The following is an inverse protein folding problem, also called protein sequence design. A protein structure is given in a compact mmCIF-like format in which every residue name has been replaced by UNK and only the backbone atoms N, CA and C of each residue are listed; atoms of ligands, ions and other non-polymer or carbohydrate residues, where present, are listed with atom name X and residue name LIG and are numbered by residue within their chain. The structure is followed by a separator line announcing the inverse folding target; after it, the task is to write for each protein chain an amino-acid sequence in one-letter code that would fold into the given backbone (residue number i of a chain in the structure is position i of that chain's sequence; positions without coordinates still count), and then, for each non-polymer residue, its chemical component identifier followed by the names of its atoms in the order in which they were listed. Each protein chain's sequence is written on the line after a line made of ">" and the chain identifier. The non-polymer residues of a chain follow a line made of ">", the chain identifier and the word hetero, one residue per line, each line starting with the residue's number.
data_IF_588657624367
#
_entry.id   IF_588657624367
#
_cell.length_a   1.000
_cell.length_b   1.000
_cell.length_c   1.000
_cell.angle_alpha   90.00
_cell.angle_beta   90.00
_cell.angle_gamma   90.00
#
_symmetry.space_group_name_H-M   'P 1'
#
loop_
_entity.id
_entity.type
_entity.pdbx_description
1 polymer ?
#
# COMPACT_ATOMS: atom_id res chain seq x y z
N UNK A 1 28.60 -26.31 -52.02
CA UNK A 1 27.31 -26.51 -52.64
C UNK A 1 26.53 -27.01 -51.62
N UNK A 2 25.57 -26.13 -51.59
CA UNK A 2 24.54 -26.37 -50.14
C UNK A 2 23.64 -27.86 -50.57
N UNK A 3 23.25 -28.38 -49.20
CA UNK A 3 21.67 -28.04 -49.58
C UNK A 3 20.97 -27.70 -48.56
N UNK A 4 19.63 -27.29 -48.90
CA UNK A 4 18.57 -26.61 -47.96
C UNK A 4 17.60 -27.60 -47.50
N UNK A 5 16.55 -27.50 -46.38
CA UNK A 5 15.79 -28.04 -46.15
C UNK A 5 14.86 -28.96 -45.47
N UNK A 6 14.56 -29.39 -44.48
CA UNK A 6 12.75 -29.54 -44.57
C UNK A 6 12.49 -29.41 -42.95
N UNK A 7 11.30 -28.44 -42.96
CA UNK A 7 10.23 -28.54 -41.72
C UNK A 7 9.89 -29.45 -41.20
N UNK A 8 9.19 -29.15 -39.56
CA UNK A 8 9.10 -30.08 -38.79
C UNK A 8 6.96 -30.33 -39.24
N UNK A 9 6.40 -31.33 -39.12
CA UNK A 9 4.97 -31.23 -39.11
C UNK A 9 4.59 -32.38 -38.00
N UNK A 10 3.51 -31.60 -37.17
CA UNK A 10 2.44 -32.30 -36.66
C UNK A 10 3.20 -33.39 -34.71
N UNK A 11 2.13 -32.36 -34.19
CA UNK A 11 1.73 -32.74 -33.04
C UNK A 11 0.33 -34.12 -32.81
N UNK A 12 0.71 -35.12 -32.28
CA UNK A 12 -0.22 -36.68 -32.00
C UNK A 12 -1.26 -35.84 -30.93
N UNK A 13 -2.70 -36.19 -31.08
CA UNK A 13 -4.08 -36.39 -30.72
C UNK A 13 -3.65 -37.36 -29.70
N UNK A 14 -5.05 -36.66 -28.41
CA UNK A 14 -5.08 -38.15 -27.56
C UNK A 14 -5.93 -38.88 -27.83
N UNK A 15 -5.69 -40.17 -27.44
CA UNK A 15 -6.74 -41.25 -27.82
C UNK A 15 -6.90 -41.86 -25.78
N UNK A 16 -8.07 -41.79 -25.65
CA UNK A 16 -8.56 -42.62 -24.06
C UNK A 16 -8.32 -43.69 -23.32
N UNK A 17 -8.38 -43.66 -22.46
CA UNK A 17 -8.44 -45.23 -21.25
C UNK A 17 -8.26 -45.55 -20.02
N UNK A 18 -8.85 -45.17 -19.03
CA UNK A 18 -9.01 -46.05 -17.85
C UNK A 18 -8.23 -46.54 -16.89
N UNK A 19 -7.93 -46.09 -15.54
CA UNK A 19 -7.66 -47.13 -14.33
C UNK A 19 -6.45 -47.26 -13.70
N UNK A 20 -6.51 -46.66 -12.61
CA UNK A 20 -5.33 -46.76 -11.54
C UNK A 20 -4.54 -45.47 -10.39
N UNK A 21 -5.97 -46.12 -9.30
CA UNK A 21 -4.80 -45.34 -7.75
C UNK A 21 -3.56 -45.13 -7.69
N UNK A 22 -3.24 -43.99 -7.96
CA UNK A 22 -2.23 -43.56 -6.75
C UNK A 22 -2.37 -42.02 -6.40
N UNK A 23 -2.88 -41.86 -4.80
CA UNK A 23 -2.47 -40.61 -4.19
C UNK A 23 -1.14 -40.12 -3.61
N UNK A 24 -0.50 -39.15 -4.07
CA UNK A 24 0.39 -38.66 -4.20
C UNK A 24 0.34 -37.07 -4.25
N UNK A 25 0.27 -36.77 -2.89
CA UNK A 25 -0.66 -34.96 -2.51
C UNK A 25 0.76 -34.48 -2.30
N UNK A 26 1.51 -33.91 -3.57
CA UNK A 26 2.52 -32.93 -2.88
C UNK A 26 1.80 -31.33 -3.06
N UNK A 27 1.94 -30.73 -1.79
CA UNK A 27 1.14 -29.56 -1.59
C UNK A 27 2.23 -28.59 -1.98
N UNK A 28 2.24 -27.86 -3.00
CA UNK A 28 2.87 -26.69 -3.74
C UNK A 28 2.11 -25.96 -3.27
N UNK A 29 2.54 -25.54 -2.24
CA UNK A 29 2.13 -23.64 -1.66
C UNK A 29 2.34 -22.65 -2.70
N UNK A 30 0.43 -22.50 -3.65
CA UNK A 30 0.57 -21.48 -4.25
C UNK A 30 0.30 -20.52 -3.77
N UNK A 31 1.33 -19.12 -3.82
CA UNK A 31 1.33 -18.11 -3.30
C UNK A 31 0.19 -17.41 -3.91
N UNK A 32 -0.50 -16.46 -3.15
CA UNK A 32 -1.52 -15.66 -3.53
C UNK A 32 -1.26 -14.59 -4.60
N UNK A 33 -1.71 -14.43 -5.68
CA UNK A 33 -1.77 -13.48 -6.67
C UNK A 33 -2.82 -12.27 -6.66
N UNK A 34 -1.63 -11.25 -6.31
CA UNK A 34 -2.76 -9.74 -6.63
C UNK A 34 -3.45 -9.65 -8.07
N UNK A 35 -4.51 -9.74 -8.03
CA UNK A 35 -5.53 -9.45 -9.10
C UNK A 35 -6.05 -7.97 -9.06
N UNK A 36 -6.38 -7.45 -10.23
CA UNK A 36 -7.00 -5.36 -9.96
C UNK A 36 -7.66 -5.60 -11.12
N UNK A 37 -9.09 -5.41 -10.61
CA UNK A 37 -10.21 -4.34 -11.65
C UNK A 37 -9.78 -3.18 -12.26
N UNK A 38 -9.42 -2.47 -13.54
CA UNK A 38 -9.74 -1.19 -13.28
C UNK A 38 -11.21 -0.77 -13.67
N UNK A 39 -11.77 0.10 -12.73
CA UNK A 39 -13.25 1.01 -13.25
C UNK A 39 -12.65 2.13 -13.66
N UNK A 40 -12.70 2.19 -15.35
CA UNK A 40 -12.77 3.88 -15.65
C UNK A 40 -14.03 4.03 -16.33
N UNK A 41 -14.92 4.95 -15.63
CA UNK A 41 -16.30 5.85 -16.45
C UNK A 41 -16.08 7.01 -15.69
N UNK A 42 -15.98 7.88 -16.80
CA UNK A 42 -16.09 9.70 -16.66
C UNK A 42 -17.56 9.46 -17.78
N UNK A 43 -18.21 10.03 -17.50
CA UNK A 43 -19.57 10.94 -18.23
C UNK A 43 -20.33 11.55 -17.27
N UNK A 44 -20.63 12.81 -17.20
CA UNK A 44 -20.79 14.07 -18.45
C UNK A 44 -22.46 13.96 -17.78
N UNK A 45 -23.35 14.96 -17.17
CA UNK A 45 -24.13 15.97 -17.12
C UNK A 45 -25.39 15.78 -18.07
N UNK A 46 -26.40 15.47 -17.20
CA UNK A 46 -27.98 16.18 -17.95
C UNK A 46 -28.64 17.27 -16.63
N UNK A 47 -28.93 18.21 -17.53
CA UNK A 47 -29.90 18.85 -17.08
C UNK A 47 -31.14 19.23 -17.85
N UNK A 48 -32.44 19.29 -17.20
CA UNK A 48 -33.53 19.37 -18.25
C UNK A 48 -34.57 19.36 -17.04
N UNK A 49 -35.47 20.73 -17.19
CA UNK A 49 -36.65 21.02 -17.21
C UNK A 49 -37.62 20.61 -17.35
N UNK A 50 -38.87 20.66 -16.45
CA UNK A 50 -40.47 20.56 -17.19
C UNK A 50 -41.30 21.63 -16.19
N UNK A 51 -41.96 21.65 -16.52
CA UNK A 51 -42.96 23.36 -16.04
C UNK A 51 -44.88 22.95 -16.03
N UNK A 52 -45.29 23.51 -14.90
CA UNK A 52 -46.79 24.03 -15.67
C UNK A 52 -47.56 23.67 -13.99
N UNK A 53 -48.63 24.75 -13.57
CA UNK A 53 -48.66 26.23 -13.73
C UNK A 53 -49.94 26.25 -12.65
N UNK A 54 -50.20 27.45 -12.51
CA UNK A 54 -51.49 27.74 -11.86
C UNK A 54 -51.19 29.29 -11.04
N UNK A 55 -52.01 30.44 -11.34
CA UNK A 55 -52.97 31.85 -11.40
C UNK A 55 -52.98 32.02 -9.52
N UNK A 56 -53.34 32.65 -9.45
CA UNK A 56 -53.59 34.20 -9.63
C UNK A 56 -52.97 35.63 -8.18
N UNK A 57 -53.42 37.21 -8.43
CA UNK A 57 -52.91 38.12 -8.61
C UNK A 57 -53.01 38.20 -6.58
N UNK A 58 -52.05 39.42 -6.02
CA UNK A 58 -52.42 40.36 -5.77
C UNK A 58 -51.33 41.34 -5.53
N UNK A 59 -51.94 42.68 -5.88
CA UNK A 59 -50.48 43.62 -5.78
C UNK A 59 -50.61 44.32 -4.88
N UNK A 60 -49.34 44.59 -4.51
CA UNK A 60 -49.28 45.10 -3.71
C UNK A 60 -47.33 45.79 -3.87
N UNK A 61 -47.52 47.10 -4.38
CA UNK A 61 -46.52 47.76 -4.33
C UNK A 61 -45.20 48.31 -2.72
N UNK A 62 -44.65 47.66 -2.75
CA UNK A 62 -43.79 48.15 -1.53
C UNK A 62 -42.33 48.19 -2.24
N UNK A 63 -41.50 49.32 -2.88
CA UNK A 63 -40.49 49.13 -2.92
C UNK A 63 -39.08 47.86 -2.59
N UNK A 64 -38.74 47.87 -3.78
CA UNK A 64 -37.70 46.86 -3.62
C UNK A 64 -36.55 47.04 -3.18
N UNK A 65 -35.64 47.39 -1.96
CA UNK A 65 -34.95 46.99 -1.37
C UNK A 65 -34.42 45.90 -1.87
N UNK A 66 -33.59 45.79 -2.59
CA UNK A 66 -32.84 44.59 -3.40
C UNK A 66 -31.12 45.07 -1.91
N UNK A 67 -32.15 44.28 -1.21
CA UNK A 67 -30.17 44.25 -0.07
C UNK A 67 -29.82 43.02 -0.47
N UNK A 68 -28.38 43.17 -1.13
CA UNK A 68 -27.22 42.47 -1.81
C UNK A 68 -27.25 41.61 -0.33
N UNK A 69 -27.47 41.48 0.43
CA UNK A 69 -26.90 40.72 1.62
C UNK A 69 -26.88 39.09 1.36
N UNK A 70 -26.24 38.30 0.10
CA UNK A 70 -25.08 37.25 0.11
C UNK A 70 -24.54 36.92 0.89
N UNK A 71 -24.59 37.16 2.43
CA UNK A 71 -24.03 36.75 3.66
C UNK A 71 -24.08 35.47 3.39
N UNK A 72 -22.79 35.06 3.37
CA UNK A 72 -22.82 33.65 3.78
C UNK A 72 -23.72 33.38 5.35
N UNK A 73 -24.93 32.40 5.52
CA UNK A 73 -25.10 32.33 6.90
C UNK A 73 -24.04 31.44 7.68
N UNK A 74 -23.46 31.55 8.53
CA UNK A 74 -22.51 31.14 9.50
C UNK A 74 -22.64 31.34 10.85
N UNK A 75 -23.52 29.94 11.63
CA UNK A 75 -24.41 30.04 12.39
C UNK A 75 -22.58 29.87 13.55
N UNK A 76 -22.94 31.32 14.62
CA UNK A 76 -21.81 31.18 15.83
C UNK A 76 -22.33 30.02 16.91
N UNK A 77 -21.17 28.88 17.29
CA UNK A 77 -21.87 27.92 18.46
C UNK A 77 -20.19 28.27 19.64
N UNK A 78 -20.64 28.40 20.55
CA UNK A 78 -19.54 28.64 22.01
C UNK A 78 -19.19 27.45 22.09
N UNK A 79 -17.69 27.83 22.38
CA UNK A 79 -16.62 26.30 22.38
C UNK A 79 -17.21 25.93 23.81
N UNK A 80 -17.59 24.28 23.54
CA UNK A 80 -17.88 23.70 24.22
C UNK A 80 -16.68 23.30 25.38
N UNK A 81 -15.40 23.26 24.91
CA UNK A 81 -14.06 22.73 25.07
C UNK A 81 -12.79 23.45 24.72
N UNK A 82 -11.94 24.15 25.83
CA UNK A 82 -10.88 25.20 25.06
C UNK A 82 -9.90 23.78 25.46
N UNK A 83 -9.03 23.61 24.27
CA UNK A 83 -7.76 22.48 23.75
C UNK A 83 -6.60 23.88 24.13
N UNK A 84 -5.62 23.48 24.89
CA UNK A 84 -4.50 24.45 24.79
C UNK A 84 -3.45 23.54 23.53
N UNK A 85 -2.73 24.39 23.01
CA UNK A 85 -1.94 23.88 22.13
C UNK A 85 -1.00 23.05 22.37
N UNK A 86 -0.61 22.09 22.00
CA UNK A 86 0.26 20.73 22.28
C UNK A 86 1.18 20.95 21.25
N UNK A 87 2.53 20.89 21.23
CA UNK A 87 3.37 20.18 20.09
C UNK A 87 3.70 18.57 20.27
N UNK A 88 3.26 18.49 19.07
CA UNK A 88 3.07 16.84 18.51
C UNK A 88 4.63 16.72 18.35
N UNK A 89 5.27 15.60 18.87
CA UNK A 89 6.36 15.22 18.52
C UNK A 89 5.67 14.20 17.43
N UNK A 90 6.44 13.58 16.49
CA UNK A 90 6.21 12.42 15.11
C UNK A 90 7.31 11.33 15.63
N UNK A 91 8.02 11.18 16.20
CA UNK A 91 8.82 10.16 16.84
C UNK A 91 9.41 9.64 15.75
N UNK A 92 9.94 10.72 14.84
CA UNK A 92 11.10 10.08 13.41
C UNK A 92 11.90 11.28 13.40
N UNK A 93 12.29 12.26 14.76
CA UNK A 93 13.52 13.06 14.59
C UNK A 93 15.09 12.41 15.08
N UNK A 94 14.93 11.24 15.53
CA UNK A 94 16.37 10.39 15.89
C UNK A 94 16.43 9.57 14.41
N UNK A 95 15.96 10.02 13.02
CA UNK A 95 16.32 8.90 12.46
C UNK A 95 16.12 9.94 10.66
N UNK A 96 16.96 8.94 9.66
CA UNK A 96 17.51 9.70 7.90
C UNK A 96 16.45 9.01 7.20
N UNK A 97 15.63 9.77 6.58
CA UNK A 97 14.69 9.14 5.34
C UNK A 97 15.69 8.74 4.20
N UNK A 98 15.91 7.38 3.90
CA UNK A 98 17.09 6.58 2.96
C UNK A 98 16.26 6.92 1.66
N UNK A 99 14.96 6.92 1.84
CA UNK A 99 14.18 7.05 0.17
C UNK A 99 12.14 7.11 1.35
N UNK A 100 11.48 7.95 0.15
CA UNK A 100 10.39 8.85 0.27
C UNK A 100 10.05 8.64 -1.15
N UNK A 101 8.67 8.04 -1.17
CA UNK A 101 7.78 7.85 -2.53
C UNK A 101 6.31 7.68 -1.71
N UNK A 102 6.03 7.92 -3.31
CA UNK A 102 4.13 8.34 -2.99
C UNK A 102 3.54 6.80 -3.51
N UNK A 103 3.01 6.01 -3.03
CA UNK A 103 2.21 5.14 -3.15
C UNK A 103 0.88 4.74 -2.50
N UNK A 104 -0.07 3.65 -2.75
CA UNK A 104 -1.10 2.90 -2.55
C UNK A 104 -0.56 0.71 -1.76
N UNK A 105 -1.06 1.17 -0.63
CA UNK A 105 -0.85 0.14 0.46
C UNK A 105 -2.58 -0.81 0.36
N UNK A 106 -2.17 -1.89 0.13
CA UNK A 106 -3.27 -2.85 0.48
C UNK A 106 -2.48 -4.14 1.00
N UNK A 107 -3.50 -4.56 1.90
CA UNK A 107 -3.32 -6.18 3.26
C UNK A 107 -4.05 -6.60 2.55
N UNK A 108 -3.25 -7.94 2.70
CA UNK A 108 -4.06 -9.39 2.46
C UNK A 108 -5.09 -9.66 3.47
N UNK A 109 -6.48 -10.24 3.29
CA UNK A 109 -7.24 -10.83 3.89
C UNK A 109 -7.67 -12.16 4.24
N UNK A 110 -6.99 -12.48 5.18
CA UNK A 110 -7.39 -14.12 5.25
C UNK A 110 -8.21 -14.17 6.18
N UNK A 111 -9.17 -13.76 6.94
CA UNK A 111 -9.87 -14.17 8.21
C UNK A 111 -10.98 -14.73 7.54
N UNK A 112 -11.73 -15.84 8.38
CA UNK A 112 -13.55 -16.03 8.25
C UNK A 112 -13.20 -17.22 6.88
N UNK A 113 -12.50 -17.89 6.92
CA UNK A 113 -12.37 -19.17 5.79
C UNK A 113 -12.99 -18.62 4.45
N UNK A 114 -13.04 -17.28 4.06
CA UNK A 114 -12.87 -17.25 2.95
C UNK A 114 -11.95 -17.09 1.66
N UNK A 115 -11.84 -16.74 0.56
CA UNK A 115 -10.69 -16.39 -0.23
C UNK A 115 -10.26 -15.55 -0.19
N UNK A 116 -9.03 -15.67 -0.05
CA UNK A 116 -8.56 -14.18 0.29
C UNK A 116 -7.94 -13.21 -0.78
N UNK A 117 -8.60 -12.22 -0.19
CA UNK A 117 -8.52 -10.80 -0.77
C UNK A 117 -7.92 -9.66 -0.18
N UNK A 118 -7.37 -8.75 -1.46
CA UNK A 118 -6.83 -7.77 -1.10
C UNK A 118 -7.64 -6.53 -1.11
N UNK A 119 -7.09 -5.90 0.43
CA UNK A 119 -8.24 -4.79 0.60
C UNK A 119 -7.34 -3.47 0.58
N UNK A 120 -7.24 -2.36 0.13
CA UNK A 120 -6.38 -0.96 0.22
C UNK A 120 -6.39 -0.58 2.03
N UNK A 121 -5.57 -0.70 2.12
CA UNK A 121 -4.92 -0.23 3.33
C UNK A 121 -4.76 1.44 3.82
N UNK A 122 -3.93 2.15 2.56
CA UNK A 122 -4.13 3.65 2.56
C UNK A 122 -3.40 4.07 1.36
N UNK A 123 -3.27 5.16 0.99
CA UNK A 123 -2.50 6.19 0.00
C UNK A 123 -2.15 6.97 0.85
N UNK A 124 -0.84 7.51 0.39
CA UNK A 124 0.23 8.16 1.27
C UNK A 124 1.76 8.13 0.78
N UNK A 125 2.56 8.84 0.94
CA UNK A 125 3.89 8.53 0.56
C UNK A 125 4.84 7.49 2.04
N UNK A 126 4.86 6.21 1.27
CA UNK A 126 6.46 5.70 2.13
C UNK A 126 7.82 6.04 2.30
N UNK A 127 8.03 6.02 3.70
CA UNK A 127 9.71 6.36 4.10
C UNK A 127 9.86 5.11 4.31
N UNK A 128 11.20 4.51 3.96
CA UNK A 128 12.23 3.77 4.73
C UNK A 128 13.37 5.26 5.54
N UNK A 129 13.18 4.82 6.75
CA UNK A 129 13.67 5.48 7.99
C UNK A 129 15.03 4.64 8.72
N UNK A 130 16.19 4.98 8.21
CA UNK A 130 17.28 4.81 9.46
C UNK A 130 17.65 5.00 10.52
N UNK A 131 17.62 4.48 12.00
CA UNK A 131 18.14 4.77 12.95
C UNK A 131 19.60 4.74 12.83
N UNK A 132 20.58 5.43 12.94
CA UNK A 132 22.09 5.20 13.05
C UNK A 132 22.57 4.52 14.42
N UNK A 133 22.17 5.33 15.15
CA UNK A 133 22.82 4.83 16.52
C UNK A 133 22.18 3.41 17.22
N UNK A 134 21.33 2.93 16.55
CA UNK A 134 20.35 1.07 16.73
C UNK A 134 20.94 0.54 15.51
N UNK A 135 21.37 0.73 14.25
CA UNK A 135 21.38 0.17 13.04
C UNK A 135 20.15 -0.60 12.42
N UNK A 136 19.19 0.08 12.97
CA UNK A 136 17.63 0.14 12.12
C UNK A 136 17.13 0.28 10.89
N UNK A 137 16.46 0.02 10.59
CA UNK A 137 15.88 0.52 9.26
C UNK A 137 14.52 -0.05 9.28
N UNK A 138 13.08 1.00 9.32
CA UNK A 138 12.07 1.04 9.43
C UNK A 138 11.42 1.76 8.60
N UNK A 139 10.24 0.77 7.85
CA UNK A 139 9.61 0.97 6.65
C UNK A 139 8.16 1.73 7.62
N UNK A 140 7.91 2.85 7.52
CA UNK A 140 6.79 3.50 7.53
C UNK A 140 6.03 4.19 6.89
N UNK A 141 4.75 4.45 6.42
CA UNK A 141 3.57 4.87 5.92
C UNK A 141 2.61 5.63 6.11
N UNK A 142 2.38 6.75 6.01
CA UNK A 142 0.90 7.57 6.71
C UNK A 142 0.47 7.64 5.46
N UNK A 143 -0.92 7.70 5.83
CA UNK A 143 -2.15 7.70 5.00
C UNK A 143 -2.09 9.64 4.92
N UNK A 144 -2.55 10.07 3.48
CA UNK A 144 -2.44 11.81 3.21
C UNK A 144 -4.11 11.81 4.12
N UNK A 145 -3.86 13.34 4.14
CA UNK A 145 -5.08 13.98 4.89
C UNK A 145 -5.18 13.53 6.63
N UNK A 146 -5.41 12.39 6.81
CA UNK A 146 -5.44 12.27 8.17
C UNK A 146 -4.43 11.81 8.76
N UNK A 147 -3.30 11.73 8.09
CA UNK A 147 -1.71 11.57 9.12
C UNK A 147 -1.67 10.18 9.58
N UNK A 148 -2.47 9.34 9.74
CA UNK A 148 -2.27 7.94 10.42
C UNK A 148 -1.76 7.08 9.98
N UNK A 149 -0.81 6.28 10.63
CA UNK A 149 -0.17 5.53 10.20
C UNK A 149 -0.66 4.16 9.88
N UNK A 150 -0.42 3.70 8.79
CA UNK A 150 -0.50 2.53 7.75
C UNK A 150 -0.21 1.28 7.82
N UNK A 151 1.46 1.36 7.72
CA UNK A 151 2.65 0.73 8.04
C UNK A 151 3.49 0.64 8.84
N UNK A 152 3.93 0.04 9.74
CA UNK A 152 4.97 0.18 10.43
C UNK A 152 5.69 -0.86 10.98
N UNK A 153 6.71 -0.80 10.52
CA UNK A 153 7.89 -2.00 10.60
C UNK A 153 8.93 -2.09 10.77
N UNK A 154 9.82 -3.06 11.11
CA UNK A 154 11.47 -3.00 10.83
C UNK A 154 11.62 -3.66 9.45
N UNK A 155 12.58 -3.25 9.39
CA UNK A 155 13.11 -4.62 7.82
C UNK A 155 13.75 -5.33 8.75
N UNK A 156 13.74 -6.54 8.00
CA UNK A 156 14.43 -7.84 8.61
C UNK A 156 15.32 -8.62 7.62
N UNK A 157 16.49 -9.02 8.05
CA UNK A 157 17.28 -9.87 6.98
C UNK A 157 16.53 -10.42 6.02
N UNK A 158 15.23 -11.38 6.13
CA UNK A 158 14.17 -12.59 5.47
C UNK A 158 13.20 -11.64 4.05
N UNK A 159 13.48 -10.40 4.94
CA UNK A 159 12.26 -10.01 3.82
C UNK A 159 12.78 -10.09 2.26
N UNK A 160 11.60 -10.23 1.71
CA UNK A 160 11.93 -9.83 -0.05
C UNK A 160 10.43 -9.55 -0.17
N UNK A 161 11.16 -8.16 -1.40
CA UNK A 161 9.83 -7.99 -2.44
C UNK A 161 9.93 -9.06 -3.51
N UNK A 162 8.55 -9.79 -3.61
CA UNK A 162 8.28 -10.28 -4.44
C UNK A 162 7.42 -9.62 -5.62
N UNK A 163 7.57 -9.28 -6.67
CA UNK A 163 7.21 -8.98 -8.18
C UNK A 163 5.86 -9.64 -7.85
N UNK A 164 4.58 -8.50 -8.42
CA UNK A 164 3.43 -9.50 -8.72
C UNK A 164 3.04 -9.37 -10.08
N UNK A 165 2.18 -10.88 -9.87
CA UNK A 165 2.25 -11.21 -11.40
C UNK A 165 1.31 -10.02 -12.27
N UNK A 166 2.43 -9.88 -13.27
CA UNK A 166 1.44 -9.01 -14.30
C UNK A 166 1.94 -7.33 -14.29
N UNK A 167 2.48 -7.06 -12.78
CA UNK A 167 2.38 -5.80 -12.45
C UNK A 167 4.24 -5.35 -12.15
N UNK A 168 4.91 -4.44 -13.20
CA UNK A 168 5.93 -3.86 -12.90
C UNK A 168 6.04 -3.03 -12.10
N UNK A 169 4.94 -2.25 -11.12
CA UNK A 169 4.86 -1.06 -10.31
C UNK A 169 4.06 -1.47 -8.97
N UNK A 170 4.20 -2.72 -8.75
CA UNK A 170 3.84 -3.36 -7.43
C UNK A 170 4.52 -4.59 -7.25
N UNK A 171 4.53 -4.81 -5.70
CA UNK A 171 5.50 -5.73 -4.92
C UNK A 171 4.71 -6.42 -3.82
N UNK A 172 4.80 -7.54 -3.17
CA UNK A 172 4.17 -8.12 -1.93
C UNK A 172 5.38 -8.75 -1.15
N UNK A 173 5.28 -8.14 -0.10
CA UNK A 173 6.05 -9.24 0.85
C UNK A 173 5.06 -9.34 1.99
N UNK A 174 6.06 -10.36 3.06
CA UNK A 174 4.90 -10.97 4.27
C UNK A 174 6.03 -9.76 5.65
N UNK A 175 5.22 -9.23 6.50
CA UNK A 175 5.78 -8.93 7.68
C UNK A 175 5.24 -9.67 8.71
N UNK A 176 6.12 -9.88 9.79
CA UNK A 176 6.06 -11.07 10.86
C UNK A 176 5.11 -10.05 12.37
N UNK A 177 5.71 -8.61 11.80
CA UNK A 177 5.15 -7.48 13.13
C UNK A 177 4.83 -6.26 12.64
N UNK A 178 4.30 -5.92 12.31
CA UNK A 178 3.70 -4.54 11.88
C UNK A 178 2.70 -3.94 12.99
N UNK A 179 3.35 -2.56 13.35
CA UNK A 179 2.83 -1.98 14.51
C UNK A 179 1.86 -0.90 14.04
N UNK A 180 1.11 -0.23 12.68
CA UNK A 180 0.47 0.54 12.72
C UNK A 180 -0.77 0.78 13.65
N UNK A 181 -1.23 -0.15 13.85
CA UNK A 181 -2.79 -0.10 14.76
C UNK A 181 -2.40 -0.17 16.30
N UNK A 182 -0.49 -0.14 16.86
CA UNK A 182 -0.61 -0.04 18.51
C UNK A 182 -0.05 -1.23 18.86
N UNK A 183 -0.16 -2.66 17.63
CA UNK A 183 -0.43 -4.04 18.62
C UNK A 183 0.73 -4.49 16.93
N UNK A 184 1.54 -5.46 17.39
CA UNK A 184 2.29 -5.89 16.34
C UNK A 184 1.62 -7.14 16.05
N UNK A 185 0.97 -6.66 14.62
CA UNK A 185 0.50 -8.00 13.61
C UNK A 185 1.04 -8.27 12.70
N UNK A 186 1.36 -9.64 12.65
CA UNK A 186 1.19 -10.28 11.17
C UNK A 186 0.36 -9.87 9.91
N UNK A 187 0.98 -9.32 8.77
CA UNK A 187 0.81 -9.01 7.81
C UNK A 187 0.82 -9.41 5.99
N UNK A 188 0.56 -9.25 5.54
CA UNK A 188 1.12 -9.64 4.09
C UNK A 188 0.77 -8.15 3.38
N UNK A 189 1.19 -7.71 2.54
CA UNK A 189 1.62 -6.29 2.27
C UNK A 189 1.65 -6.22 0.63
N UNK A 190 0.69 -5.76 -0.18
CA UNK A 190 0.88 -5.73 -1.20
C UNK A 190 1.42 -3.81 -1.65
N UNK A 191 2.13 -3.20 -2.13
CA UNK A 191 2.41 -1.86 -2.84
C UNK A 191 2.71 -1.11 -4.14
N UNK A 192 1.67 -0.79 -4.71
CA UNK A 192 2.17 -0.23 -5.91
C UNK A 192 2.35 1.61 -6.16
N UNK A 193 2.85 1.64 -7.17
CA UNK A 193 3.41 2.93 -7.43
C UNK A 193 2.77 3.22 -8.92
N UNK A 194 2.73 4.81 -9.22
CA UNK A 194 2.20 5.25 -10.11
C UNK A 194 2.95 4.78 -11.45
N UNK A 195 4.00 5.11 -11.25
CA UNK A 195 5.58 4.43 -12.59
C UNK A 195 6.19 3.50 -12.08
N UNK A 196 6.95 2.75 -13.15
CA UNK A 196 7.94 1.71 -13.03
C UNK A 196 8.94 1.84 -12.19
N UNK A 197 9.20 3.19 -12.71
CA UNK A 197 10.51 3.96 -12.00
C UNK A 197 10.25 3.87 -10.98
N UNK A 198 9.50 4.78 -10.41
CA UNK A 198 9.01 5.04 -8.87
C UNK A 198 9.49 3.17 -7.86
N UNK A 199 9.20 2.37 -8.70
CA UNK A 199 8.83 1.03 -8.05
C UNK A 199 10.25 0.93 -7.99
N UNK A 200 11.15 0.78 -8.99
CA UNK A 200 12.22 0.34 -9.07
C UNK A 200 13.15 0.85 -7.43
N UNK A 201 13.00 2.36 -7.72
CA UNK A 201 13.29 2.80 -6.98
C UNK A 201 13.23 2.46 -5.51
N UNK A 202 11.93 2.32 -5.39
CA UNK A 202 12.01 1.91 -3.92
C UNK A 202 12.34 -0.02 -3.63
N UNK A 203 12.18 -0.72 -4.57
CA UNK A 203 12.95 -1.63 -4.68
C UNK A 203 13.75 -1.65 -4.45
N UNK A 204 15.23 -1.08 -5.19
CA UNK A 204 16.50 -0.96 -4.90
C UNK A 204 16.45 -0.49 -3.40
N UNK A 205 16.10 0.54 -3.02
CA UNK A 205 16.52 1.23 -1.89
C UNK A 205 16.25 0.11 -0.48
N UNK A 206 14.45 -0.81 -0.58
CA UNK A 206 14.33 -1.92 0.03
C UNK A 206 15.89 -3.09 0.34
N UNK A 207 16.00 -3.18 -0.65
CA UNK A 207 17.23 -4.07 -1.21
C UNK A 207 18.15 -3.56 -0.40
N UNK A 208 19.17 -2.57 -0.66
CA UNK A 208 19.94 -1.80 0.34
C UNK A 208 19.41 -1.87 1.47
N UNK A 209 18.59 -1.69 1.90
CA UNK A 209 18.16 -1.81 3.28
C UNK A 209 18.35 -2.96 4.21
N UNK A 210 17.54 -3.87 3.35
CA UNK A 210 17.83 -5.52 3.98
C UNK A 210 19.33 -5.33 3.74
N UNK A 211 20.25 -5.29 2.98
CA UNK A 211 21.37 -5.79 2.92
C UNK A 211 21.82 -4.66 3.96
N UNK A 212 21.99 -3.55 4.17
CA UNK A 212 22.27 -2.78 5.31
C UNK A 212 22.61 -3.67 6.74
N UNK A 213 20.86 -3.84 7.06
CA UNK A 213 20.51 -4.68 8.35
C UNK A 213 21.16 -6.04 8.62
N UNK A 214 21.44 -7.22 7.37
CA UNK A 214 22.56 -8.26 7.60
C UNK A 214 23.52 -7.97 7.82
N UNK A 215 24.24 -6.63 7.17
CA UNK A 215 25.73 -6.26 7.43
C UNK A 215 25.63 -5.95 9.04
N UNK A 216 25.10 -5.53 9.66
CA UNK A 216 24.99 -4.19 10.90
C UNK A 216 24.41 -5.68 11.49
N UNK A 217 23.75 -6.82 11.59
CA UNK A 217 23.65 -7.74 12.76
C UNK A 217 25.04 -8.50 12.44
N UNK A 218 26.15 -9.30 11.23
CA UNK A 218 26.67 -9.69 11.21
C UNK A 218 28.22 -8.59 12.10
N UNK A 219 28.01 -7.80 11.89
CA UNK A 219 29.12 -6.94 12.76
C UNK A 219 28.97 -7.08 13.75
N UNK A 220 27.86 -6.80 14.37
CA UNK A 220 27.00 -6.95 16.19
C UNK A 220 27.74 -8.06 16.87
N UNK A 221 27.69 -9.29 16.20
CA UNK A 221 28.21 -10.70 16.29
C UNK A 221 29.55 -10.95 16.19
N UNK A 222 30.11 -10.25 15.60
CA UNK A 222 31.64 -9.94 15.36
C UNK A 222 32.13 -9.42 16.68
N UNK A 223 31.61 -8.22 16.87
CA UNK A 223 32.13 -7.51 17.86
C UNK A 223 31.67 -8.55 19.42
N UNK A 224 30.44 -8.77 19.60
CA UNK A 224 30.48 -9.51 20.94
C UNK A 224 31.27 -10.89 20.80
N UNK A 225 31.81 -11.67 19.72
CA UNK A 225 32.50 -12.83 19.90
C UNK A 225 33.75 -12.27 20.68
N UNK A 226 34.38 -10.93 20.01
CA UNK A 226 35.51 -10.51 20.62
C UNK A 226 35.93 -9.81 21.81
N UNK A 227 34.77 -9.49 22.12
CA UNK A 227 34.85 -8.92 24.04
C UNK A 227 34.77 -10.46 24.61
N UNK A 228 34.01 -11.29 24.22
CA UNK A 228 33.91 -12.51 24.70
C UNK A 228 35.14 -13.74 25.08
N UNK A 229 36.03 -13.35 23.97
CA UNK A 229 37.29 -14.00 24.13
C UNK A 229 38.29 -13.14 24.47
N UNK A 230 38.46 -11.90 24.91
CA UNK A 230 39.19 -10.94 25.68
C UNK A 230 38.85 -10.90 26.81
N UNK A 231 37.70 -11.31 27.71
CA UNK A 231 37.32 -11.32 28.85
C UNK A 231 37.56 -12.84 29.89
N UNK A 232 38.46 -13.77 28.66
CA UNK A 232 39.00 -14.94 29.34
C UNK A 232 40.08 -14.55 29.32
#
# INVERSE_FOLDING_TARGET
>A
MAPEKTDPTDCPAATTGSSGNDVNTSTAATSPVFSMSMNTNGSALDTSSSVAAGTESTANTSTVSVDSTNGEHDPYFEPVVSLPEVTIKTNEEDEQGIYIGRCKLYRYNHENGEPGEWKERGTGNVKLLKNEDKDTIRLLMRQEKTLKVRANHYITPYMKLRANCGSDKAFVWHVMSDFADEEPKGEMFAIRFANADNARAFKEAFEDAVTYVISSIAEGFHEALEEAITEQ
#
